data_IF_885425383477
#
_entry.id   IF_885425383477
#
_cell.length_a   1.000
_cell.length_b   1.000
_cell.length_c   1.000
_cell.angle_alpha   90.00
_cell.angle_beta   90.00
_cell.angle_gamma   90.00
#
_symmetry.space_group_name_H-M   'P 1'
#
loop_
_entity.id
_entity.type
_entity.pdbx_description
1 polymer ?
#
# COMPACT_ATOMS: atom_id res chain seq x y z
N UNK A 1 82.56 -12.44 53.58
CA UNK A 1 81.39 -12.25 52.86
C UNK A 1 81.47 -11.89 51.64
N UNK A 2 82.52 -12.67 50.78
CA UNK A 2 81.31 -13.80 49.86
C UNK A 2 80.28 -13.23 49.24
N UNK A 3 80.06 -13.31 47.91
CA UNK A 3 81.21 -13.98 46.65
C UNK A 3 80.57 -13.20 45.36
N UNK A 4 81.46 -13.40 44.43
CA UNK A 4 81.05 -13.34 43.33
C UNK A 4 80.47 -13.78 42.14
N UNK A 5 79.37 -12.85 41.62
CA UNK A 5 78.32 -13.18 40.68
C UNK A 5 79.37 -13.52 39.12
N UNK A 6 79.29 -14.71 38.76
CA UNK A 6 79.91 -15.25 37.70
C UNK A 6 79.09 -14.74 36.73
N UNK A 7 79.39 -14.65 35.32
CA UNK A 7 79.64 -14.73 34.23
C UNK A 7 78.44 -15.37 33.11
N UNK A 8 77.81 -15.58 32.13
CA UNK A 8 77.98 -16.48 30.82
C UNK A 8 77.20 -17.56 31.22
N UNK A 9 76.35 -18.26 29.58
CA UNK A 9 75.93 -17.57 28.90
C UNK A 9 74.75 -18.54 27.90
N UNK A 10 74.49 -18.51 27.14
CA UNK A 10 73.76 -18.86 26.05
C UNK A 10 73.46 -20.01 26.03
N UNK A 11 72.03 -20.74 25.81
CA UNK A 11 71.68 -21.93 25.55
C UNK A 11 70.65 -21.40 23.63
N UNK A 12 71.46 -21.55 22.75
CA UNK A 12 71.00 -21.70 21.45
C UNK A 12 70.20 -23.13 21.67
N UNK A 13 68.75 -22.91 21.02
CA UNK A 13 68.01 -24.44 20.62
C UNK A 13 67.85 -24.20 18.86
N UNK A 14 68.97 -24.57 18.06
CA UNK A 14 68.96 -24.76 16.57
C UNK A 14 67.61 -26.44 16.88
N UNK A 15 66.55 -25.84 15.72
CA UNK A 15 66.12 -26.65 15.26
C UNK A 15 66.57 -26.90 13.63
N UNK A 16 66.76 -27.95 13.02
CA UNK A 16 67.31 -28.12 11.47
C UNK A 16 66.32 -27.64 10.30
N UNK A 17 66.67 -26.34 9.81
CA UNK A 17 66.04 -25.90 8.70
C UNK A 17 65.81 -27.64 7.63
N UNK A 18 64.74 -27.69 7.64
CA UNK A 18 64.56 -28.64 5.87
C UNK A 18 64.08 -27.55 5.51
N UNK A 19 65.01 -27.20 4.68
CA UNK A 19 64.89 -26.46 2.72
C UNK A 19 63.69 -27.04 2.10
N UNK A 20 62.55 -26.13 2.50
CA UNK A 20 61.27 -26.51 1.18
C UNK A 20 61.82 -25.32 0.38
N UNK A 21 61.89 -26.43 -0.81
CA UNK A 21 61.96 -25.35 -2.08
C UNK A 21 60.96 -24.46 -2.19
N UNK A 22 61.29 -23.61 -2.53
CA UNK A 22 60.30 -22.36 -3.51
C UNK A 22 59.93 -22.35 -4.24
N UNK A 23 58.58 -23.38 -4.75
CA UNK A 23 57.81 -23.22 -5.53
C UNK A 23 56.04 -22.34 -4.91
N UNK A 24 56.22 -21.61 -4.39
CA UNK A 24 55.01 -21.12 -4.27
C UNK A 24 54.00 -20.53 -5.07
N UNK A 25 53.84 -20.92 -6.68
CA UNK A 25 52.36 -19.98 -7.12
C UNK A 25 51.51 -19.48 -6.08
N UNK A 26 51.59 -18.33 -5.35
CA UNK A 26 50.55 -17.33 -4.35
C UNK A 26 49.15 -18.41 -4.63
N UNK A 27 48.29 -18.69 -3.69
CA UNK A 27 46.71 -19.27 -3.38
C UNK A 27 46.52 -18.24 -3.29
N UNK A 28 45.33 -17.22 -3.95
CA UNK A 28 44.28 -16.22 -3.37
C UNK A 28 43.99 -15.82 -1.97
N UNK A 29 44.32 -15.00 -1.16
CA UNK A 29 43.55 -15.08 -0.02
C UNK A 29 42.20 -15.28 0.31
N UNK A 30 41.16 -15.03 -0.87
CA UNK A 30 40.11 -15.61 -0.88
C UNK A 30 39.66 -15.93 -1.94
N UNK A 31 38.51 -16.75 -2.11
CA UNK A 31 37.79 -16.97 -3.29
C UNK A 31 37.37 -15.96 -3.84
N UNK A 32 37.46 -16.40 -5.81
CA UNK A 32 36.79 -15.33 -6.68
C UNK A 32 35.45 -15.21 -6.21
N UNK A 33 34.95 -14.48 -6.13
CA UNK A 33 33.23 -13.56 -6.13
C UNK A 33 32.91 -13.48 -7.55
N UNK A 34 33.97 -12.58 -8.58
CA UNK A 34 33.39 -12.03 -9.86
C UNK A 34 33.34 -13.01 -10.90
N UNK A 35 32.61 -13.30 -11.58
CA UNK A 35 31.74 -13.94 -12.80
C UNK A 35 32.17 -13.32 -14.19
N UNK A 36 33.06 -13.40 -15.12
CA UNK A 36 33.24 -13.00 -16.27
C UNK A 36 32.51 -14.06 -16.99
N UNK A 37 31.60 -13.29 -18.11
CA UNK A 37 31.78 -13.74 -19.42
C UNK A 37 31.26 -12.90 -20.85
N UNK A 38 31.20 -13.72 -21.68
CA UNK A 38 31.48 -12.75 -23.29
C UNK A 38 30.33 -11.52 -23.12
N UNK A 39 29.08 -11.81 -22.78
CA UNK A 39 27.82 -10.95 -22.51
C UNK A 39 27.68 -10.71 -21.21
N UNK A 40 27.20 -9.72 -21.04
CA UNK A 40 26.90 -9.04 -19.65
C UNK A 40 25.65 -9.46 -19.22
N UNK A 41 25.50 -10.02 -17.88
CA UNK A 41 24.64 -10.42 -17.20
C UNK A 41 23.17 -8.74 -17.26
N UNK A 42 22.24 -9.22 -17.49
CA UNK A 42 21.16 -7.63 -17.65
C UNK A 42 20.24 -8.45 -16.16
N UNK A 43 19.93 -7.51 -15.45
CA UNK A 43 19.14 -7.64 -13.72
C UNK A 43 18.02 -6.78 -14.01
N UNK A 44 16.50 -7.40 -13.37
CA UNK A 44 15.55 -6.75 -12.73
C UNK A 44 15.39 -6.55 -11.09
N UNK A 45 15.91 -5.87 -10.60
CA UNK A 45 16.35 -6.21 -9.34
C UNK A 45 15.44 -6.01 -8.29
N UNK A 46 13.65 -5.36 -8.65
CA UNK A 46 12.55 -5.39 -8.42
C UNK A 46 11.94 -6.67 -8.52
N UNK A 47 12.49 -7.84 -9.53
CA UNK A 47 11.93 -9.21 -9.46
C UNK A 47 12.80 -10.26 -9.12
N UNK A 48 13.71 -10.03 -8.47
CA UNK A 48 15.02 -10.71 -8.02
C UNK A 48 15.44 -11.54 -8.95
N UNK A 49 15.71 -10.64 -10.39
CA UNK A 49 15.82 -12.02 -11.27
C UNK A 49 17.21 -11.05 -11.98
N UNK A 50 18.25 -12.26 -12.33
CA UNK A 50 19.42 -12.03 -13.30
C UNK A 50 18.68 -12.67 -14.78
N UNK A 51 19.42 -12.19 -15.80
CA UNK A 51 19.06 -12.91 -17.09
C UNK A 51 20.60 -13.04 -17.90
N UNK A 52 20.96 -14.17 -18.13
CA UNK A 52 22.01 -14.51 -18.80
C UNK A 52 22.08 -15.03 -20.46
N UNK A 53 22.41 -13.86 -21.28
CA UNK A 53 22.06 -13.80 -22.47
C UNK A 53 22.86 -14.52 -23.30
N UNK A 54 23.82 -14.89 -22.93
CA UNK A 54 25.19 -16.02 -22.88
C UNK A 54 24.44 -17.75 -23.51
N UNK A 55 25.08 -18.34 -24.22
CA UNK A 55 24.47 -19.09 -25.41
C UNK A 55 24.78 -20.46 -24.43
N UNK A 56 23.41 -21.31 -23.83
CA UNK A 56 23.36 -22.67 -23.75
C UNK A 56 23.88 -23.74 -24.77
N UNK A 57 24.27 -24.64 -24.50
CA UNK A 57 24.66 -25.97 -25.16
C UNK A 57 23.15 -26.26 -25.54
N UNK A 58 22.63 -26.85 -26.83
CA UNK A 58 21.53 -27.61 -27.88
C UNK A 58 21.69 -28.38 -26.44
N UNK A 59 19.87 -27.61 -26.52
CA UNK A 59 18.55 -29.28 -26.23
C UNK A 59 19.07 -31.02 -26.54
N UNK A 60 19.83 -30.97 -27.37
CA UNK A 60 20.75 -32.51 -28.07
C UNK A 60 21.55 -32.84 -27.19
N UNK A 61 22.29 -31.69 -27.25
CA UNK A 61 23.86 -32.11 -26.55
C UNK A 61 23.42 -32.16 -25.17
N UNK A 62 22.77 -31.24 -24.16
CA UNK A 62 22.40 -31.63 -22.62
C UNK A 62 21.79 -32.78 -22.74
N UNK A 63 20.75 -33.43 -23.30
CA UNK A 63 19.80 -34.77 -23.40
C UNK A 63 20.76 -35.83 -23.57
N UNK A 64 21.99 -35.72 -24.21
CA UNK A 64 22.72 -36.84 -24.43
C UNK A 64 24.10 -36.94 -23.59
N UNK A 65 24.33 -36.04 -22.54
CA UNK A 65 24.62 -36.14 -21.64
C UNK A 65 23.83 -36.77 -20.36
N UNK A 66 24.54 -37.58 -19.55
CA UNK A 66 24.25 -38.32 -18.62
C UNK A 66 23.75 -37.56 -17.34
N UNK A 67 22.42 -37.66 -16.77
CA UNK A 67 22.05 -36.75 -15.56
C UNK A 67 23.09 -36.06 -14.73
N UNK A 68 24.17 -36.56 -14.23
CA UNK A 68 24.72 -36.09 -13.41
C UNK A 68 25.73 -35.05 -14.04
N UNK A 69 26.32 -35.33 -15.43
CA UNK A 69 26.82 -34.11 -15.93
C UNK A 69 25.85 -32.97 -16.30
N UNK A 70 25.37 -32.92 -16.46
CA UNK A 70 23.66 -32.18 -17.28
C UNK A 70 23.80 -31.02 -15.88
N UNK A 71 23.44 -31.62 -14.64
CA UNK A 71 22.96 -31.41 -13.30
C UNK A 71 24.29 -30.65 -12.68
N UNK A 72 25.38 -30.93 -13.38
CA UNK A 72 26.56 -29.89 -12.83
C UNK A 72 27.02 -29.01 -13.49
N UNK A 73 26.64 -29.05 -14.77
CA UNK A 73 26.96 -27.84 -15.75
C UNK A 73 25.80 -27.04 -15.68
N UNK A 74 24.45 -27.26 -15.25
CA UNK A 74 23.18 -26.31 -14.88
C UNK A 74 23.40 -25.57 -13.50
N UNK A 75 24.03 -26.44 -12.63
CA UNK A 75 24.26 -25.82 -11.18
C UNK A 75 25.41 -24.88 -11.47
N UNK A 76 26.40 -25.16 -12.35
CA UNK A 76 27.74 -24.27 -12.20
C UNK A 76 27.02 -23.07 -13.01
N UNK A 77 26.15 -22.84 -14.02
CA UNK A 77 25.77 -21.98 -14.77
C UNK A 77 24.84 -21.09 -13.79
N UNK A 78 23.85 -21.85 -12.62
CA UNK A 78 22.91 -20.77 -12.01
C UNK A 78 23.85 -20.35 -11.03
N UNK A 79 24.66 -21.78 -10.47
CA UNK A 79 26.17 -20.25 -9.37
C UNK A 79 26.61 -19.35 -9.56
N UNK A 80 26.72 -18.99 -11.19
CA UNK A 80 27.59 -18.14 -11.64
C UNK A 80 26.36 -16.83 -11.93
N UNK A 81 25.05 -16.84 -11.85
CA UNK A 81 24.23 -16.49 -12.11
C UNK A 81 23.62 -15.70 -10.72
N UNK A 82 23.50 -16.59 -9.74
CA UNK A 82 23.03 -15.95 -8.82
C UNK A 82 23.94 -15.27 -8.25
N UNK A 83 25.19 -15.57 -8.01
CA UNK A 83 26.49 -14.75 -7.61
C UNK A 83 26.57 -13.51 -8.26
N UNK A 84 26.55 -12.79 -9.26
CA UNK A 84 26.48 -11.86 -10.32
C UNK A 84 25.57 -11.38 -10.03
N UNK A 85 23.88 -12.00 -9.31
CA UNK A 85 22.60 -11.34 -8.87
C UNK A 85 23.16 -10.96 -7.38
N UNK A 86 23.50 -11.57 -6.67
CA UNK A 86 23.99 -11.24 -5.23
C UNK A 86 25.17 -10.23 -5.13
N UNK A 87 25.97 -10.09 -6.15
CA UNK A 87 26.96 -9.29 -6.58
C UNK A 87 26.23 -7.85 -6.20
N UNK A 88 25.12 -7.57 -7.42
CA UNK A 88 24.35 -6.59 -7.99
C UNK A 88 23.85 -6.08 -6.71
N UNK A 89 23.13 -6.90 -5.88
CA UNK A 89 22.35 -6.60 -4.84
C UNK A 89 23.07 -5.65 -3.87
N UNK A 90 24.06 -6.25 -3.67
CA UNK A 90 24.66 -6.17 -2.31
C UNK A 90 25.30 -4.91 -2.42
N UNK A 91 25.75 -4.51 -3.93
CA UNK A 91 26.53 -3.14 -4.31
C UNK A 91 26.05 -2.14 -4.74
N UNK A 92 24.57 -2.08 -5.23
CA UNK A 92 24.13 -1.09 -6.00
C UNK A 92 22.52 -0.66 -5.17
N UNK A 93 22.01 -1.49 -4.30
CA UNK A 93 20.78 -1.20 -3.53
C UNK A 93 21.32 -0.40 -2.01
N UNK A 94 20.74 0.18 -1.67
CA UNK A 94 20.97 0.44 -0.46
C UNK A 94 20.57 -0.21 0.97
N UNK A 95 20.94 -0.56 2.03
CA UNK A 95 20.67 -1.72 3.08
C UNK A 95 20.88 -0.61 4.37
N UNK A 96 19.79 -0.64 4.56
CA UNK A 96 18.82 0.26 6.11
C UNK A 96 18.75 -1.00 7.29
N UNK A 97 19.46 -0.26 8.21
CA UNK A 97 19.56 -1.19 9.43
C UNK A 97 18.40 -0.37 9.97
N UNK A 98 17.29 -1.41 10.28
CA UNK A 98 16.15 -1.19 11.59
C UNK A 98 16.08 -1.69 12.90
N UNK A 99 14.91 -1.51 13.71
CA UNK A 99 14.69 -2.32 14.87
C UNK A 99 14.60 -3.66 14.60
N UNK A 100 13.81 -4.11 13.62
CA UNK A 100 13.08 -5.41 13.13
C UNK A 100 14.31 -5.95 12.39
N UNK A 101 15.63 -5.36 12.31
CA UNK A 101 16.45 -6.21 10.90
C UNK A 101 17.33 -5.10 10.19
N UNK A 102 17.96 -6.00 9.15
CA UNK A 102 18.68 -5.35 7.81
C UNK A 102 18.00 -5.46 6.90
N UNK A 103 17.31 -4.59 6.28
CA UNK A 103 16.61 -4.55 5.27
C UNK A 103 16.94 -3.77 3.94
N UNK A 104 17.14 -4.17 3.09
CA UNK A 104 17.61 -3.63 1.38
C UNK A 104 16.26 -3.01 0.49
N UNK A 105 16.37 -1.66 0.26
CA UNK A 105 15.65 -1.39 -0.35
C UNK A 105 15.43 -1.39 -2.21
N UNK A 106 14.71 -2.10 -2.64
CA UNK A 106 14.62 -1.96 -4.27
C UNK A 106 14.25 -1.42 -4.80
N UNK A 107 14.84 -1.08 -6.48
CA UNK A 107 14.07 -0.50 -7.15
C UNK A 107 12.68 -1.13 -7.58
N UNK A 108 11.98 -0.10 -8.06
CA UNK A 108 10.77 -0.24 -9.13
C UNK A 108 11.06 -1.35 -10.19
N UNK A 109 9.97 -2.51 -10.33
CA UNK A 109 10.24 -3.54 -11.60
C UNK A 109 10.17 -3.07 -12.54
N UNK A 110 11.43 -2.99 -13.90
CA UNK A 110 11.40 -2.72 -14.80
C UNK A 110 10.07 -3.39 -16.28
N UNK A 111 10.26 -4.86 -15.72
CA UNK A 111 9.08 -5.40 -16.29
C UNK A 111 8.11 -5.59 -16.29
N UNK A 112 7.07 -4.48 -16.82
CA UNK A 112 5.51 -4.90 -17.28
C UNK A 112 5.06 -6.01 -16.67
N UNK A 113 4.43 -6.77 -15.55
CA UNK A 113 3.84 -7.58 -15.87
C UNK A 113 2.04 -7.31 -15.76
N UNK A 114 1.04 -8.25 -16.85
CA UNK A 114 -0.06 -7.86 -16.72
C UNK A 114 -0.68 -7.85 -15.95
N UNK A 115 -1.56 -6.81 -15.82
CA UNK A 115 -2.98 -6.74 -14.67
C UNK A 115 -3.56 -8.05 -14.51
N UNK A 116 -4.11 -8.64 -13.65
CA UNK A 116 -5.21 -9.50 -13.25
C UNK A 116 -6.25 -8.81 -13.86
N UNK A 117 -6.57 -7.52 -13.02
CA UNK A 117 -7.59 -6.88 -13.61
C UNK A 117 -7.40 -5.47 -13.62
N UNK A 118 -8.70 -5.33 -14.63
CA UNK A 118 -8.32 -4.05 -15.33
C UNK A 118 -8.11 -2.84 -14.37
N UNK A 119 -8.02 -1.68 -14.97
CA UNK A 119 -7.92 -0.60 -13.68
C UNK A 119 -9.63 -0.22 -13.51
N UNK A 120 -9.97 0.18 -12.86
CA UNK A 120 -11.36 0.91 -11.63
C UNK A 120 -11.29 2.01 -12.80
N UNK A 121 -12.43 1.83 -13.59
CA UNK A 121 -13.12 2.44 -14.56
C UNK A 121 -13.37 4.16 -13.67
N UNK A 122 -13.35 4.86 -14.06
CA UNK A 122 -13.61 6.38 -13.36
C UNK A 122 -14.82 6.61 -12.94
N UNK A 123 -15.39 6.65 -11.76
CA UNK A 123 -16.86 6.59 -11.43
C UNK A 123 -17.71 7.92 -12.49
N UNK A 124 -18.69 7.51 -13.15
CA UNK A 124 -19.40 8.06 -13.78
C UNK A 124 -20.54 9.44 -13.04
N UNK A 125 -20.15 10.74 -13.22
CA UNK A 125 -20.42 11.62 -12.47
C UNK A 125 -22.13 11.74 -11.96
N UNK A 126 -22.93 11.38 -10.84
CA UNK A 126 -24.03 11.96 -10.92
C UNK A 126 -24.70 12.72 -11.42
N UNK A 127 -25.99 12.99 -11.70
CA UNK A 127 -27.08 13.92 -11.98
C UNK A 127 -26.46 15.31 -11.34
N UNK A 128 -26.33 14.99 -9.96
CA UNK A 128 -26.43 16.21 -8.91
C UNK A 128 -25.17 16.74 -9.56
N UNK A 129 -24.02 16.30 -9.55
CA UNK A 129 -22.50 16.67 -9.74
C UNK A 129 -22.33 17.05 -11.23
N UNK A 130 -22.68 16.61 -12.13
CA UNK A 130 -23.41 17.01 -13.49
C UNK A 130 -23.98 19.08 -13.29
N UNK A 131 -25.16 18.90 -12.31
CA UNK A 131 -25.77 20.26 -11.76
C UNK A 131 -24.75 20.87 -11.37
N UNK A 132 -24.52 20.36 -10.43
CA UNK A 132 -23.54 21.22 -9.56
C UNK A 132 -21.84 21.90 -10.13
N UNK A 133 -21.74 21.14 -11.09
CA UNK A 133 -20.63 21.31 -11.89
C UNK A 133 -20.70 22.71 -12.99
N UNK A 134 -21.78 22.07 -13.54
CA UNK A 134 -23.04 23.28 -14.73
C UNK A 134 -23.06 24.58 -13.79
N UNK A 135 -23.43 24.48 -12.41
CA UNK A 135 -23.57 25.93 -11.84
C UNK A 135 -22.37 26.24 -10.73
N UNK A 136 -21.28 25.54 -11.23
CA UNK A 136 -20.43 25.83 -9.88
C UNK A 136 -20.82 25.95 -8.41
N UNK A 137 -21.23 25.27 -7.54
CA UNK A 137 -21.76 24.46 -6.00
C UNK A 137 -20.84 23.54 -6.03
N UNK A 138 -20.66 24.32 -4.64
CA UNK A 138 -19.72 23.67 -3.56
C UNK A 138 -18.39 23.24 -4.21
N UNK A 139 -17.49 21.98 -4.12
CA UNK A 139 -16.22 21.46 -4.67
C UNK A 139 -16.13 21.80 -5.82
N UNK A 140 -17.48 22.25 -7.09
CA UNK A 140 -17.19 22.31 -8.18
C UNK A 140 -17.08 23.60 -8.67
N UNK A 141 -17.66 24.66 -7.89
CA UNK A 141 -17.24 25.81 -8.16
C UNK A 141 -15.84 26.91 -7.61
N UNK A 142 -14.97 26.83 -8.94
CA UNK A 142 -13.81 27.21 -8.60
C UNK A 142 -13.10 28.25 -7.23
N UNK A 143 -13.84 28.89 -6.63
CA UNK A 143 -14.09 30.00 -5.59
C UNK A 143 -13.26 28.77 -4.47
N UNK A 144 -12.40 29.69 -3.66
CA UNK A 144 -12.00 29.10 -2.96
C UNK A 144 -12.86 28.92 -1.51
N UNK A 145 -13.66 29.67 -1.23
CA UNK A 145 -14.68 29.73 -0.63
C UNK A 145 -15.75 29.02 -0.21
N UNK A 146 -16.28 27.69 -1.35
CA UNK A 146 -17.05 27.15 -1.99
C UNK A 146 -16.78 25.39 -1.50
N UNK A 147 -15.65 25.10 -0.98
CA UNK A 147 -15.01 24.34 -0.22
C UNK A 147 -14.83 23.79 0.69
N UNK A 148 -14.72 25.47 1.50
CA UNK A 148 -14.58 25.22 3.03
C UNK A 148 -15.92 25.40 3.81
N UNK A 149 -16.43 26.03 3.16
CA UNK A 149 -18.02 25.71 3.42
C UNK A 149 -18.83 24.78 3.42
N UNK A 150 -18.56 24.16 2.43
CA UNK A 150 -19.02 22.63 2.40
C UNK A 150 -19.12 21.38 3.69
N UNK A 151 -17.06 21.90 3.73
CA UNK A 151 -16.81 21.11 4.72
C UNK A 151 -16.93 21.61 6.01
N UNK A 152 -17.05 22.56 6.63
CA UNK A 152 -18.27 23.31 7.69
C UNK A 152 -19.47 22.67 7.85
N UNK A 153 -20.19 22.63 6.90
CA UNK A 153 -21.57 21.86 6.52
C UNK A 153 -21.61 20.79 6.91
N UNK A 154 -20.26 19.96 6.55
CA UNK A 154 -20.57 18.62 6.76
C UNK A 154 -20.12 18.29 8.48
N UNK A 155 -19.14 19.33 9.08
CA UNK A 155 -19.27 18.85 10.42
C UNK A 155 -20.45 18.62 11.14
N UNK A 156 -20.80 17.49 12.24
CA UNK A 156 -21.65 17.14 12.77
C UNK A 156 -22.39 17.94 14.00
N UNK A 157 -21.56 18.55 14.79
CA UNK A 157 -21.40 19.58 15.54
C UNK A 157 -22.16 20.80 15.74
N UNK A 158 -23.39 21.24 16.24
CA UNK A 158 -23.95 22.33 15.97
C UNK A 158 -23.98 22.82 17.66
N UNK A 159 -23.96 24.39 17.76
CA UNK A 159 -24.41 24.50 19.15
C UNK A 159 -25.67 24.90 19.16
N UNK A 160 -26.38 24.12 20.19
CA UNK A 160 -27.85 24.81 20.87
C UNK A 160 -27.89 25.84 21.76
N UNK A 161 -27.87 27.08 21.33
CA UNK A 161 -28.29 28.25 22.08
C UNK A 161 -29.12 28.51 23.15
N UNK A 162 -30.02 27.59 23.55
CA UNK A 162 -31.18 27.41 24.30
C UNK A 162 -30.46 25.98 25.38
N UNK A 163 -29.51 25.05 24.46
CA UNK A 163 -29.05 24.36 26.03
C UNK A 163 -27.91 24.57 26.22
N UNK A 164 -27.23 25.58 25.55
CA UNK A 164 -25.50 26.24 25.72
C UNK A 164 -24.54 25.07 25.04
N UNK A 165 -25.27 23.76 24.65
CA UNK A 165 -24.38 22.85 24.43
C UNK A 165 -23.61 22.24 22.90
N UNK A 166 -23.16 21.79 22.61
CA UNK A 166 -22.59 21.05 21.38
C UNK A 166 -23.44 19.92 20.89
N UNK A 167 -24.85 19.93 20.26
CA UNK A 167 -25.06 19.06 19.93
C UNK A 167 -25.19 18.58 18.63
N UNK A 168 -25.16 17.09 18.28
CA UNK A 168 -25.21 16.43 17.01
C UNK A 168 -26.49 16.60 16.35
N UNK A 169 -25.98 17.27 14.93
CA UNK A 169 -26.84 17.39 14.13
C UNK A 169 -27.51 16.32 13.34
N UNK A 170 -26.88 14.92 13.52
CA UNK A 170 -27.37 13.58 13.37
C UNK A 170 -26.88 12.46 13.62
N UNK A 171 -27.42 11.83 14.32
CA UNK A 171 -27.04 10.41 15.26
C UNK A 171 -28.11 10.35 16.65
N UNK A 172 -27.33 9.83 17.46
CA UNK A 172 -27.94 9.92 18.83
C UNK A 172 -28.18 11.36 19.47
N UNK A 173 -29.44 11.36 19.73
CA UNK A 173 -30.04 12.82 20.49
C UNK A 173 -29.68 13.76 19.28
N UNK A 174 -30.01 13.73 17.58
CA UNK A 174 -29.63 14.44 16.82
C UNK A 174 -30.57 15.48 16.74
N UNK A 175 -30.36 16.66 16.68
CA UNK A 175 -31.05 18.08 16.63
C UNK A 175 -31.95 17.58 15.71
N UNK A 176 -32.15 17.23 14.49
CA UNK A 176 -33.11 16.90 13.33
C UNK A 176 -34.56 16.15 14.25
N UNK A 177 -34.16 15.42 15.19
CA UNK A 177 -35.42 14.83 16.20
C UNK A 177 -35.91 15.70 17.35
N UNK A 178 -35.50 16.46 17.48
CA UNK A 178 -35.56 17.90 18.71
C UNK A 178 -37.42 18.07 18.54
N UNK A 179 -37.94 18.44 17.82
CA UNK A 179 -39.73 18.41 17.66
C UNK A 179 -40.09 17.31 17.71
N UNK A 180 -39.93 16.01 18.03
CA UNK A 180 -40.62 14.42 17.62
C UNK A 180 -40.60 14.53 19.36
N UNK A 181 -39.56 14.56 20.22
CA UNK A 181 -39.32 14.60 21.64
C UNK A 181 -39.79 15.87 22.73
N UNK A 182 -40.35 16.60 21.97
CA UNK A 182 -40.82 17.72 22.67
C UNK A 182 -42.27 17.21 23.61
N UNK A 183 -42.32 17.46 24.54
CA UNK A 183 -43.67 17.24 25.54
C UNK A 183 -44.85 17.92 25.09
N UNK A 184 -44.97 19.06 24.28
CA UNK A 184 -45.64 19.85 23.98
C UNK A 184 -45.62 20.18 22.54
N UNK A 185 -46.47 20.03 21.68
CA UNK A 185 -46.63 20.75 20.57
C UNK A 185 -47.69 21.82 20.30
N UNK A 186 -47.53 22.61 19.82
CA UNK A 186 -48.49 23.84 19.53
C UNK A 186 -48.93 23.91 18.40
N UNK A 187 -50.43 23.61 18.11
CA UNK A 187 -51.06 23.49 17.18
C UNK A 187 -51.61 24.77 16.81
N UNK A 188 -51.64 25.23 15.66
CA UNK A 188 -53.01 26.34 15.08
C UNK A 188 -54.22 25.61 14.91
N UNK A 189 -54.99 26.30 15.01
CA UNK A 189 -56.39 25.62 14.52
C UNK A 189 -56.76 25.00 13.53
N UNK A 190 -55.79 25.35 12.44
CA UNK A 190 -55.85 24.71 11.11
C UNK A 190 -55.40 23.17 11.45
N UNK A 191 -54.20 22.98 11.57
CA UNK A 191 -53.83 21.84 12.47
C UNK A 191 -54.57 20.93 13.23
N UNK A 192 -55.30 21.31 14.09
CA UNK A 192 -56.50 20.98 15.01
C UNK A 192 -57.09 20.24 14.73
N UNK A 193 -57.54 21.21 13.29
CA UNK A 193 -59.08 20.29 12.41
C UNK A 193 -58.29 19.16 11.22
N UNK A 194 -57.46 19.30 10.97
CA UNK A 194 -56.73 18.02 10.46
C UNK A 194 -56.22 17.07 11.36
N UNK A 195 -55.83 17.13 12.20
CA UNK A 195 -55.77 16.03 13.37
C UNK A 195 -56.88 15.28 13.74
N UNK A 196 -57.99 16.28 14.43
CA UNK A 196 -59.68 15.84 14.26
C UNK A 196 -59.95 15.08 13.36
N UNK A 197 -59.72 15.19 11.69
CA UNK A 197 -59.94 14.64 10.98
C UNK A 197 -59.59 13.69 10.37
N UNK A 198 -58.32 13.34 10.65
CA UNK A 198 -57.01 12.14 10.56
C UNK A 198 -57.17 11.09 12.01
N UNK A 199 -57.25 11.40 12.72
CA UNK A 199 -56.86 10.56 14.24
C UNK A 199 -57.48 9.01 13.87
N UNK A 200 -58.56 8.68 13.61
CA UNK A 200 -58.54 7.80 12.92
C UNK A 200 -58.02 6.94 12.44
N UNK A 201 -56.97 7.66 11.26
CA UNK A 201 -56.57 7.07 10.48
C UNK A 201 -54.65 7.25 11.32
N UNK A 202 -54.61 7.49 12.60
CA UNK A 202 -53.46 7.20 13.15
C UNK A 202 -52.34 8.50 12.58
N UNK A 203 -52.84 9.69 11.75
CA UNK A 203 -52.26 10.90 11.66
C UNK A 203 -51.95 11.94 12.67
N UNK A 204 -50.89 11.50 13.52
CA UNK A 204 -50.50 12.83 14.62
C UNK A 204 -49.73 13.83 14.02
N UNK A 205 -49.65 15.16 14.19
CA UNK A 205 -49.08 16.37 13.67
C UNK A 205 -47.33 15.44 13.88
N UNK A 206 -46.71 14.72 14.88
CA UNK A 206 -45.26 14.47 15.51
C UNK A 206 -45.28 13.27 14.60
N UNK A 207 -46.47 12.01 13.84
CA UNK A 207 -46.44 11.09 12.60
C UNK A 207 -46.31 11.50 11.55
N UNK A 208 -46.27 13.04 11.08
CA UNK A 208 -46.08 13.66 10.03
C UNK A 208 -44.75 13.80 9.39
N UNK A 209 -44.21 14.39 10.38
CA UNK A 209 -42.53 14.42 10.36
C UNK A 209 -41.83 13.23 9.91
N UNK A 210 -42.22 11.91 10.79
CA UNK A 210 -41.94 11.11 10.67
C UNK A 210 -42.05 10.43 9.12
N UNK A 211 -43.30 10.50 8.51
CA UNK A 211 -43.53 10.08 7.46
C UNK A 211 -42.82 11.09 6.38
N UNK A 212 -42.97 12.22 6.49
CA UNK A 212 -42.07 13.44 5.48
C UNK A 212 -40.74 12.94 4.80
N UNK A 213 -39.79 12.47 6.33
CA UNK A 213 -38.38 12.05 6.83
C UNK A 213 -38.50 10.70 5.65
N UNK A 214 -39.27 9.65 6.45
CA UNK A 214 -39.17 8.62 5.43
C UNK A 214 -39.47 8.62 4.07
N UNK A 215 -40.13 9.43 3.66
CA UNK A 215 -40.80 9.97 2.14
C UNK A 215 -39.53 9.93 1.65
N UNK A 216 -38.89 11.33 1.86
CA UNK A 216 -37.45 11.72 1.55
C UNK A 216 -36.48 10.66 1.70
N UNK A 217 -35.61 10.04 2.61
CA UNK A 217 -35.13 8.71 2.54
C UNK A 217 -35.43 7.79 1.28
N UNK A 218 -36.76 7.44 0.94
CA UNK A 218 -37.33 6.35 0.05
C UNK A 218 -36.95 6.81 -1.27
N UNK A 219 -36.80 8.48 -1.56
CA UNK A 219 -37.02 9.12 -2.99
C UNK A 219 -35.38 9.30 -3.34
N UNK A 220 -34.68 9.35 -2.02
CA UNK A 220 -33.02 9.45 -1.99
C UNK A 220 -32.06 8.15 -2.70
N UNK A 221 -33.20 7.16 -1.85
CA UNK A 221 -32.43 5.86 -2.37
C UNK A 221 -33.14 5.84 -3.53
N UNK A 222 -34.27 5.53 -4.35
CA UNK A 222 -34.65 5.91 -5.77
C UNK A 222 -33.70 6.98 -6.47
N UNK A 223 -33.39 7.81 -6.03
CA UNK A 223 -32.43 8.24 -6.71
C UNK A 223 -30.65 7.98 -7.11
N UNK A 224 -30.32 6.91 -5.90
CA UNK A 224 -28.84 6.91 -5.46
C UNK A 224 -29.52 4.95 -6.96
N UNK A 225 -30.46 4.49 -6.75
CA UNK A 225 -30.45 3.23 -7.61
C UNK A 225 -30.66 3.68 -8.87
N UNK A 226 -31.42 4.98 -9.34
CA UNK A 226 -31.35 5.41 -10.53
C UNK A 226 -30.09 5.80 -10.99
N UNK A 227 -29.07 6.52 -10.32
CA UNK A 227 -27.66 6.65 -10.87
C UNK A 227 -26.92 5.10 -10.97
N UNK A 228 -27.11 4.43 -10.07
CA UNK A 228 -26.54 3.30 -10.22
C UNK A 228 -26.86 2.46 -11.43
N UNK A 229 -28.09 2.53 -11.94
CA UNK A 229 -28.55 1.86 -13.03
C UNK A 229 -27.94 2.53 -13.95
N UNK A 230 -27.60 4.37 -14.40
CA UNK A 230 -27.29 4.59 -15.47
C UNK A 230 -25.63 4.16 -15.48
N UNK A 231 -24.69 4.39 -14.36
CA UNK A 231 -23.40 3.70 -14.16
C UNK A 231 -22.72 3.04 -14.81
N UNK A 232 -24.03 1.42 -14.71
CA UNK A 232 -24.09 0.48 -15.11
C UNK A 232 -24.00 0.29 -16.54
N UNK A 233 -24.60 0.91 -17.08
CA UNK A 233 -25.80 1.09 -18.37
C UNK A 233 -24.44 1.72 -19.64
N UNK A 234 -23.88 2.11 -18.76
CA UNK A 234 -22.61 3.39 -18.96
C UNK A 234 -21.22 2.83 -19.08
N UNK A 235 -21.17 2.10 -18.84
CA UNK A 235 -19.76 1.56 -18.56
C UNK A 235 -19.76 0.02 -19.24
N UNK A 236 -20.45 -0.60 -20.06
CA UNK A 236 -20.07 -0.90 -21.14
C UNK A 236 -18.76 -1.06 -21.97
#
# INVERSE_FOLDING_TARGET
>A
MADTVMTETSVSVQTPGLALSNNASSLPERLSTTVEKPSPYTYDLGYLTAVDPNPLPTSNTLLSQSTTQRNEFLKSTARDGAQSLLNTLLTTCPINSTPDGLIMTLPAPQNYLPRWKPLPKPKAPTKWELFARKKGIGKYGGSLKGGAAQEERRKNLVYDEESGEWVKKWGYKGANKKEESQWLVELDDEKVRMEKEGAGAGKNVRTEGRRERKERVKRQERRQRGNERRMRKGGG
#
